data_IF_420980386775
#
_entry.id   IF_420980386775
#
_cell.length_a   1.000
_cell.length_b   1.000
_cell.length_c   1.000
_cell.angle_alpha   90.00
_cell.angle_beta   90.00
_cell.angle_gamma   90.00
#
_symmetry.space_group_name_H-M   'P 1'
#
loop_
_entity.id
_entity.type
_entity.pdbx_description
1 polymer ?
#
# COMPACT_ATOMS: atom_id res chain seq x y z
N UNK A 1 -21.12 26.87 -13.57
CA UNK A 1 -21.31 25.82 -12.77
C UNK A 1 -21.63 24.82 -12.97
N UNK A 2 -21.94 24.41 -14.26
CA UNK A 2 -23.16 22.93 -13.65
C UNK A 2 -22.11 21.70 -13.70
N UNK A 3 -21.29 21.39 -14.19
CA UNK A 3 -20.97 20.32 -13.58
C UNK A 3 -20.26 20.02 -12.27
N UNK A 4 -20.60 20.69 -11.04
CA UNK A 4 -20.44 20.26 -9.66
C UNK A 4 -21.72 19.89 -8.94
N UNK A 5 -22.93 20.50 -9.85
CA UNK A 5 -24.12 20.37 -9.11
C UNK A 5 -24.87 18.84 -9.81
N UNK A 6 -24.81 18.09 -8.38
CA UNK A 6 -25.54 16.43 -8.57
C UNK A 6 -25.12 16.00 -7.40
N UNK A 7 -25.17 14.52 -7.63
CA UNK A 7 -25.15 13.39 -6.41
C UNK A 7 -23.32 12.91 -6.27
N UNK A 8 -22.60 13.82 -5.26
CA UNK A 8 -21.37 13.67 -5.19
C UNK A 8 -21.18 12.66 -4.34
N UNK A 9 -22.08 11.55 -3.79
CA UNK A 9 -21.71 11.03 -2.74
C UNK A 9 -20.65 9.60 -2.95
N UNK A 10 -20.96 9.03 -4.38
CA UNK A 10 -20.29 7.99 -4.76
C UNK A 10 -18.64 8.22 -5.22
N UNK A 11 -18.02 10.12 -6.01
CA UNK A 11 -17.02 10.73 -6.20
C UNK A 11 -16.16 10.60 -4.58
N UNK A 12 -17.22 10.98 -3.28
CA UNK A 12 -16.23 11.00 -2.18
C UNK A 12 -16.19 9.62 -1.51
N UNK A 13 -16.87 8.54 -1.90
CA UNK A 13 -16.35 7.12 -1.02
C UNK A 13 -14.96 6.79 -1.21
N UNK A 14 -15.02 6.04 0.07
CA UNK A 14 -13.53 5.53 -0.07
C UNK A 14 -14.08 4.00 -0.38
N UNK A 15 -12.80 3.83 -1.56
CA UNK A 15 -12.67 2.75 -1.46
C UNK A 15 -11.98 1.58 -1.69
N UNK A 16 -11.51 0.28 -1.62
CA UNK A 16 -10.39 -0.56 -1.11
C UNK A 16 -9.73 -1.02 -2.07
N UNK A 17 -8.32 -0.75 -2.32
CA UNK A 17 -7.19 -0.95 -3.21
C UNK A 17 -6.43 -1.79 -2.51
N UNK A 18 -6.21 -2.97 -3.41
CA UNK A 18 -5.24 -3.93 -3.11
C UNK A 18 -3.74 -4.47 -4.15
N UNK A 19 -2.52 -4.37 -3.41
CA UNK A 19 -1.61 -4.33 -4.10
C UNK A 19 -0.88 -5.12 -3.58
N UNK A 20 0.11 -6.61 -3.94
CA UNK A 20 0.87 -7.06 -3.97
C UNK A 20 2.49 -6.52 -4.38
N UNK A 21 3.06 -6.70 -3.06
CA UNK A 21 4.53 -5.82 -2.97
C UNK A 21 5.29 -6.66 -3.49
N UNK A 22 5.04 -8.07 -3.72
CA UNK A 22 5.82 -9.16 -4.53
C UNK A 22 6.77 -8.18 -5.74
N UNK A 23 7.99 -8.20 -6.41
CA UNK A 23 8.97 -8.14 -6.89
C UNK A 23 8.53 -6.14 -7.56
N UNK A 24 8.08 -5.58 -6.45
CA UNK A 24 7.84 -4.52 -6.90
C UNK A 24 8.61 -3.81 -5.83
N UNK A 25 9.12 -2.62 -6.80
CA UNK A 25 10.34 -1.26 -6.26
C UNK A 25 9.51 -0.32 -5.50
N UNK A 26 10.00 -0.17 -4.25
CA UNK A 26 9.77 0.26 -2.61
C UNK A 26 9.49 1.52 -2.74
N UNK A 27 10.08 2.52 -3.98
CA UNK A 27 10.03 3.76 -3.95
C UNK A 27 8.63 4.38 -4.87
N UNK A 28 9.09 3.57 -6.02
CA UNK A 28 7.92 3.65 -7.06
C UNK A 28 6.52 2.71 -6.55
N UNK A 29 6.38 1.77 -5.90
CA UNK A 29 5.12 1.78 -5.48
C UNK A 29 4.71 2.50 -3.88
N UNK A 30 5.47 3.02 -2.93
CA UNK A 30 5.17 3.84 -2.03
C UNK A 30 4.52 4.99 -2.82
N UNK A 31 5.15 5.81 -3.61
CA UNK A 31 5.02 7.17 -4.47
C UNK A 31 3.22 6.86 -5.15
N UNK A 32 3.37 5.61 -5.85
CA UNK A 32 1.76 5.52 -6.40
C UNK A 32 0.95 5.10 -4.86
N UNK A 33 1.15 4.55 -3.94
CA UNK A 33 0.21 4.20 -3.23
C UNK A 33 -0.33 6.02 -1.85
N UNK A 34 0.78 6.24 -1.78
CA UNK A 34 0.60 7.87 -1.09
C UNK A 34 -0.20 8.77 -2.31
N UNK A 35 0.02 8.31 -3.74
CA UNK A 35 -1.35 9.45 -4.17
C UNK A 35 -2.90 8.53 -4.17
N UNK A 36 -2.21 7.53 -3.77
CA UNK A 36 -4.16 6.87 -3.93
C UNK A 36 -4.52 7.19 -2.59
N UNK A 37 -3.36 7.32 -1.47
CA UNK A 37 -4.07 8.14 0.01
C UNK A 37 -4.64 8.94 -0.13
N UNK A 38 -3.88 9.84 -0.87
CA UNK A 38 -4.14 11.55 -1.11
C UNK A 38 -5.28 11.86 -1.24
N UNK A 39 -5.80 10.80 -2.31
CA UNK A 39 -7.28 10.50 -3.51
C UNK A 39 -7.12 11.52 -4.49
N UNK A 40 -5.90 11.57 -4.65
CA UNK A 40 -5.17 12.72 -6.27
C UNK A 40 -6.15 11.78 -7.78
N UNK A 41 -6.20 10.49 -7.79
CA UNK A 41 -6.55 9.36 -8.71
C UNK A 41 -7.59 10.07 -8.82
N UNK A 42 -8.62 10.89 -8.05
CA UNK A 42 -10.30 11.30 -8.31
C UNK A 42 -10.21 12.42 -8.79
N UNK A 43 -10.69 12.59 -9.95
CA UNK A 43 -10.87 14.13 -10.49
C UNK A 43 -11.65 15.20 -9.66
N UNK A 44 -12.34 14.53 -8.67
CA UNK A 44 -13.05 15.51 -6.97
C UNK A 44 -11.73 15.80 -6.40
N UNK A 45 -10.38 15.63 -6.65
CA UNK A 45 -9.56 15.80 -6.01
C UNK A 45 -9.44 17.52 -5.27
N UNK A 46 -9.40 17.67 -4.27
CA UNK A 46 -9.26 18.62 -3.42
C UNK A 46 -8.48 18.88 -2.57
N UNK A 47 -7.51 19.60 -2.03
CA UNK A 47 -6.47 19.46 -1.18
C UNK A 47 -6.58 19.76 0.34
N UNK A 48 -7.80 20.56 -0.09
CA UNK A 48 -8.34 20.78 1.89
C UNK A 48 -9.26 19.55 2.28
N UNK A 49 -9.65 18.98 1.41
CA UNK A 49 -10.76 17.49 1.59
C UNK A 49 -10.16 16.50 1.89
N UNK A 50 -10.01 15.47 2.83
CA UNK A 50 -9.67 14.48 2.71
C UNK A 50 -10.24 13.19 2.10
N UNK A 51 -10.41 13.16 0.95
CA UNK A 51 -10.97 11.87 -0.19
C UNK A 51 -10.65 10.92 -0.34
N UNK A 52 -9.48 10.81 0.10
CA UNK A 52 -8.16 9.97 -0.12
C UNK A 52 -8.68 8.14 0.10
N UNK A 53 -8.44 7.19 -0.52
CA UNK A 53 -9.06 6.00 -0.42
C UNK A 53 -8.30 4.63 0.36
N UNK A 54 -8.67 3.72 0.79
CA UNK A 54 -8.08 2.64 1.39
C UNK A 54 -6.89 1.84 0.63
N UNK A 55 -5.86 1.20 1.31
CA UNK A 55 -4.87 0.61 0.40
C UNK A 55 -4.35 -0.67 1.41
N UNK A 56 -4.60 -1.71 0.74
CA UNK A 56 -4.28 -3.12 1.76
C UNK A 56 -2.72 -3.59 0.46
N UNK A 57 -1.96 -3.57 1.58
CA UNK A 57 -0.69 -4.07 0.81
C UNK A 57 -0.15 -5.64 1.17
N UNK A 58 -0.30 -6.45 0.20
CA UNK A 58 0.42 -8.05 0.73
C UNK A 58 1.87 -8.31 0.03
N UNK A 59 2.06 -9.51 0.92
CA UNK A 59 3.74 -9.72 0.57
C UNK A 59 5.10 -8.73 0.92
N UNK A 60 4.61 -8.00 1.64
CA UNK A 60 5.82 -7.04 2.43
C UNK A 60 7.19 -6.83 2.26
N UNK A 61 7.38 -8.60 2.98
CA UNK A 61 8.90 -8.95 2.73
C UNK A 61 9.44 -9.51 1.30
N UNK A 62 8.72 -10.01 0.62
CA UNK A 62 9.31 -9.93 -0.83
C UNK A 62 9.51 -8.36 -1.44
N UNK A 63 9.08 -7.17 -0.60
CA UNK A 63 9.56 -6.13 -1.45
C UNK A 63 10.77 -5.72 -2.28
N UNK A 64 11.20 -4.90 -3.35
CA UNK A 64 12.42 -4.82 -4.05
C UNK A 64 13.02 -3.43 -3.28
N UNK A 65 14.54 -3.67 -2.97
CA UNK A 65 15.47 -2.51 -2.81
C UNK A 65 16.33 -2.87 -3.74
N UNK A 66 16.53 -0.93 -4.28
CA UNK A 66 17.01 -1.02 -5.83
C UNK A 66 18.75 -0.76 -4.56
N UNK A 67 19.88 -1.42 -5.98
CA UNK A 67 21.30 -1.40 -5.25
C UNK A 67 21.36 -1.75 -3.87
N UNK A 68 22.30 -1.68 -3.27
CA UNK A 68 23.18 -1.98 -1.71
C UNK A 68 22.05 -1.75 -0.78
N UNK A 69 21.20 -0.58 -1.15
CA UNK A 69 20.35 -0.11 0.13
C UNK A 69 19.16 -1.24 1.00
N UNK A 70 19.72 -2.17 0.33
CA UNK A 70 18.94 -3.88 1.04
C UNK A 70 19.54 -3.85 2.41
N UNK A 71 20.67 -3.60 2.10
CA UNK A 71 22.09 -4.11 3.00
C UNK A 71 22.37 -3.08 3.92
N UNK A 72 22.39 -1.53 2.98
CA UNK A 72 23.60 -0.55 3.75
C UNK A 72 22.76 0.42 4.50
N UNK A 73 21.42 0.71 4.42
CA UNK A 73 19.91 1.61 4.59
C UNK A 73 20.05 1.35 6.80
N UNK A 74 20.49 2.83 7.29
CA UNK A 74 20.16 2.94 8.30
C UNK A 74 18.99 3.77 8.94
N UNK A 75 18.29 3.18 9.47
CA UNK A 75 17.22 3.72 10.02
C UNK A 75 17.38 4.54 11.67
N UNK A 76 17.03 5.83 11.42
CA UNK A 76 17.77 6.93 12.71
C UNK A 76 16.74 7.45 13.68
N UNK A 77 16.58 7.35 14.55
CA UNK A 77 15.66 7.74 15.22
C UNK A 77 16.08 8.61 16.65
N UNK A 78 16.05 9.61 17.21
CA UNK A 78 16.44 10.23 18.30
C UNK A 78 15.32 10.82 19.13
N UNK A 79 15.94 10.42 20.26
CA UNK A 79 14.48 10.88 21.66
C UNK A 79 14.29 11.89 21.95
N UNK A 80 15.39 12.71 21.95
CA UNK A 80 15.72 14.59 22.20
C UNK A 80 16.60 14.33 23.36
N UNK A 81 17.15 13.30 24.35
CA UNK A 81 17.55 13.74 25.00
C UNK A 81 19.10 13.37 24.63
N UNK A 82 20.39 13.78 25.27
CA UNK A 82 21.76 13.73 24.92
C UNK A 82 22.12 12.00 24.72
N UNK A 83 22.76 11.46 23.80
CA UNK A 83 23.34 10.31 23.46
C UNK A 83 22.28 9.73 23.68
N UNK A 84 20.32 10.07 23.00
CA UNK A 84 19.46 9.30 22.89
C UNK A 84 19.57 8.83 20.74
N UNK A 85 20.61 8.77 19.99
CA UNK A 85 20.41 8.36 18.89
C UNK A 85 20.68 6.85 19.34
N UNK A 86 18.89 6.37 18.58
CA UNK A 86 18.71 4.86 18.01
C UNK A 86 18.76 4.52 16.67
N UNK A 87 20.18 3.67 15.95
CA UNK A 87 20.21 3.63 14.82
C UNK A 87 19.73 1.84 14.70
N UNK A 88 18.89 1.34 13.67
CA UNK A 88 18.79 0.36 13.35
C UNK A 88 18.86 0.30 11.79
N UNK A 89 19.30 -0.99 11.45
CA UNK A 89 19.99 -1.51 10.17
C UNK A 89 18.72 -1.98 9.79
N UNK A 90 18.33 -1.80 7.88
CA UNK A 90 17.17 -2.60 6.64
C UNK A 90 16.93 -3.67 7.07
N UNK A 91 18.04 -4.59 7.38
CA UNK A 91 17.77 -6.12 7.67
C UNK A 91 17.30 -6.23 8.96
N UNK A 92 17.81 -5.90 10.04
CA UNK A 92 16.68 -6.23 11.46
C UNK A 92 15.51 -5.47 11.06
N UNK A 93 14.98 -4.73 10.54
CA UNK A 93 13.54 -4.02 10.78
C UNK A 93 12.86 -5.33 9.46
N UNK A 94 13.61 -5.83 8.40
CA UNK A 94 12.66 -6.41 7.47
C UNK A 94 12.80 -7.75 8.44
N UNK A 95 13.99 -8.09 9.13
CA UNK A 95 13.24 -9.30 9.37
C UNK A 95 12.68 -9.51 10.80
N UNK A 96 12.25 -8.51 11.40
CA UNK A 96 10.84 -8.44 12.78
C UNK A 96 9.54 -7.40 12.17
N UNK A 97 9.80 -6.66 11.34
CA UNK A 97 8.43 -5.94 10.79
C UNK A 97 8.89 -5.52 9.41
N UNK A 98 8.52 -6.13 8.73
CA UNK A 98 9.01 -5.67 7.03
C UNK A 98 7.97 -4.85 6.81
N UNK A 99 6.34 -5.00 7.08
CA UNK A 99 5.55 -3.94 6.91
C UNK A 99 6.44 -2.28 7.72
N UNK A 100 6.85 -1.96 8.17
CA UNK A 100 7.58 -1.05 8.69
C UNK A 100 8.36 -0.10 7.62
N UNK A 101 9.49 -1.15 6.77
CA UNK A 101 9.70 -0.62 5.74
C UNK A 101 8.48 0.30 4.85
N UNK A 102 7.87 0.16 4.15
CA UNK A 102 6.70 -0.04 3.50
C UNK A 102 5.80 1.74 3.97
N UNK A 103 5.64 1.26 5.53
CA UNK A 103 4.90 2.44 6.02
C UNK A 103 5.84 3.58 6.64
N UNK A 104 6.74 3.62 6.65
CA UNK A 104 8.04 4.63 6.66
C UNK A 104 8.03 5.03 5.21
N UNK A 105 8.58 4.20 3.95
CA UNK A 105 8.54 4.61 2.77
C UNK A 105 6.57 6.19 2.55
N UNK A 106 5.83 5.28 2.82
CA UNK A 106 4.27 6.17 2.19
C UNK A 106 4.42 7.48 3.23
N UNK A 107 4.68 6.86 4.94
CA UNK A 107 4.88 7.94 5.20
C UNK A 107 5.83 9.38 5.29
N UNK A 108 6.97 9.08 4.42
CA UNK A 108 7.74 9.95 3.57
C UNK A 108 7.30 10.45 2.65
N UNK A 109 6.72 10.24 1.91
CA UNK A 109 6.01 10.48 0.42
C UNK A 109 4.91 11.82 1.57
N UNK A 110 4.01 11.44 2.14
CA UNK A 110 2.54 11.94 2.71
C UNK A 110 3.17 13.58 2.85
N UNK A 111 2.11 14.47 2.53
CA UNK A 111 2.55 16.06 3.10
C UNK A 111 2.48 15.84 4.96
N UNK A 112 2.93 16.71 5.19
CA UNK A 112 3.30 17.10 6.56
C UNK A 112 2.39 17.92 6.99
N UNK A 113 0.88 17.24 7.47
CA UNK A 113 -0.13 17.64 7.61
C UNK A 113 -1.35 17.21 8.83
N UNK A 114 -1.74 17.48 8.84
CA UNK A 114 -2.96 17.23 10.27
C UNK A 114 -3.65 15.59 9.64
N UNK A 115 -3.44 15.81 8.42
CA UNK A 115 -4.11 14.46 7.70
C UNK A 115 -3.27 13.64 7.46
N UNK A 116 -1.86 13.89 7.63
CA UNK A 116 -0.81 12.82 7.36
C UNK A 116 -1.30 11.86 8.06
N UNK A 117 -1.76 11.84 9.32
CA UNK A 117 -1.97 10.57 10.62
C UNK A 117 -2.89 9.52 9.77
N UNK A 118 -3.36 10.25 9.77
CA UNK A 118 -5.88 9.82 9.25
C UNK A 118 -5.19 9.13 7.80
N UNK A 119 -4.80 9.58 6.93
CA UNK A 119 -4.14 9.03 5.24
C UNK A 119 -3.26 7.91 5.90
N UNK A 120 -2.60 7.69 6.75
CA UNK A 120 -1.64 6.87 7.25
C UNK A 120 -2.27 5.30 7.69
N UNK A 121 -3.45 6.13 8.53
CA UNK A 121 -3.81 4.57 9.48
C UNK A 121 -4.75 3.72 8.02
N UNK A 122 -5.14 4.30 7.08
CA UNK A 122 -5.73 4.14 5.90
C UNK A 122 -5.12 2.81 5.50
N UNK A 123 -3.50 3.30 5.03
CA UNK A 123 -2.74 2.03 4.40
C UNK A 123 -2.24 0.47 5.47
N UNK A 124 -2.88 -0.20 5.06
CA UNK A 124 -3.09 -1.80 5.76
C UNK A 124 -1.89 -2.22 4.92
N UNK A 125 -0.36 -3.17 6.14
CA UNK A 125 -0.04 -3.82 5.44
C UNK A 125 0.33 -4.94 5.78
N UNK A 126 0.38 -5.89 5.28
CA UNK A 126 0.78 -7.58 5.65
C UNK A 126 2.30 -8.02 5.24
N UNK A 127 2.60 -8.79 6.02
CA UNK A 127 4.11 -9.24 5.66
C UNK A 127 3.73 -10.48 4.87
N UNK A 128 2.84 -11.30 4.47
CA UNK A 128 2.19 -12.32 4.11
C UNK A 128 1.30 -12.39 2.96
N UNK A 129 -0.01 -12.63 2.97
CA UNK A 129 -1.09 -12.69 3.01
C UNK A 129 -2.43 -11.78 3.77
N UNK A 130 -3.06 -10.82 2.68
CA UNK A 130 -3.83 -10.17 3.84
C UNK A 130 -5.04 -10.95 4.21
N UNK A 131 -6.10 -11.11 5.70
CA UNK A 131 -6.43 -11.34 5.67
C UNK A 131 -8.09 -11.26 4.72
N UNK A 132 -8.68 -12.56 5.16
CA UNK A 132 -10.07 -12.28 4.31
C UNK A 132 -10.99 -10.83 4.56
N UNK A 133 -11.01 -10.91 6.11
CA UNK A 133 -11.75 -9.88 6.30
C UNK A 133 -11.43 -8.30 5.51
N UNK A 134 -10.02 -8.23 5.09
CA UNK A 134 -10.04 -7.21 4.44
C UNK A 134 -10.12 -7.50 2.51
N UNK A 135 -9.99 -8.44 1.94
CA UNK A 135 -9.81 -8.86 1.07
C UNK A 135 -11.56 -8.69 0.76
N UNK A 136 -12.28 -8.73 1.36
CA UNK A 136 -13.89 -8.80 1.05
C UNK A 136 -14.23 -7.36 0.93
N UNK A 137 -13.82 -6.32 1.22
CA UNK A 137 -13.73 -5.07 0.94
C UNK A 137 -13.58 -4.78 -0.20
N UNK A 138 -12.64 -5.61 -1.05
CA UNK A 138 -11.98 -4.80 -2.12
C UNK A 138 -12.88 -4.65 -3.26
N UNK A 139 -12.73 -4.15 -4.18
CA UNK A 139 -13.54 -3.53 -5.38
C UNK A 139 -13.19 -4.25 -6.04
N UNK A 140 -14.77 -5.20 -6.15
CA UNK A 140 -14.89 -6.20 -7.26
C UNK A 140 -15.55 -5.78 -8.38
N UNK A 141 -14.50 -5.79 -9.77
CA UNK A 141 -14.96 -5.62 -10.70
C UNK A 141 -15.86 -7.12 -11.91
N UNK A 142 -16.74 -7.04 -12.00
CA UNK A 142 -17.62 -8.21 -12.77
C UNK A 142 -17.27 -8.43 -14.16
N UNK A 143 -16.22 -7.62 -14.83
CA UNK A 143 -15.20 -8.15 -15.77
C UNK A 143 -14.45 -9.42 -15.90
N UNK A 144 -13.99 -9.31 -14.15
CA UNK A 144 -12.90 -10.67 -14.24
C UNK A 144 -13.48 -11.78 -14.33
N UNK A 145 -13.50 -12.63 -15.59
CA UNK A 145 -14.04 -13.65 -15.56
C UNK A 145 -12.65 -14.88 -14.67
N UNK A 146 -12.97 -15.51 -13.07
CA UNK A 146 -11.61 -16.35 -13.09
C UNK A 146 -11.61 -16.91 -14.14
N UNK A 147 -9.95 -17.03 -14.10
CA UNK A 147 -9.33 -17.74 -14.89
C UNK A 147 -8.55 -19.06 -14.68
N UNK A 148 -9.83 -19.30 -13.60
CA UNK A 148 -9.40 -20.83 -12.70
C UNK A 148 -10.78 -21.97 -13.12
N UNK A 149 -10.61 -22.15 -14.22
CA UNK A 149 -11.15 -23.48 -15.08
C UNK A 149 -10.80 -24.02 -16.07
N UNK A 150 -9.75 -24.17 -16.06
CA UNK A 150 -8.88 -24.85 -17.31
C UNK A 150 -7.32 -26.02 -16.33
N UNK A 151 -8.02 -26.84 -15.88
CA UNK A 151 -7.06 -28.10 -15.31
C UNK A 151 -8.14 -29.16 -15.38
N UNK A 152 -8.60 -29.65 -16.08
CA UNK A 152 -8.56 -31.11 -16.00
C UNK A 152 -9.97 -31.91 -17.05
N UNK A 153 -9.27 -33.24 -17.69
CA UNK A 153 -8.90 -33.89 -18.48
C UNK A 153 -8.08 -33.58 -19.93
N UNK A 154 -7.43 -34.37 -20.16
CA UNK A 154 -6.93 -35.90 -20.37
C UNK A 154 -5.82 -36.69 -20.22
N UNK A 155 -5.19 -37.11 -18.86
CA UNK A 155 -3.83 -37.79 -19.61
C UNK A 155 -4.70 -39.40 -19.58
N UNK A 156 -4.93 -39.70 -20.68
CA UNK A 156 -5.07 -41.17 -21.35
C UNK A 156 -3.76 -41.38 -21.80
N UNK A 157 -2.86 -42.42 -20.71
CA UNK A 157 -1.99 -43.11 -21.05
C UNK A 157 -2.62 -44.54 -22.15
N UNK A 158 -1.76 -44.55 -22.87
CA UNK A 158 -1.01 -46.19 -23.30
C UNK A 158 -2.02 -46.93 -23.40
N UNK A 159 -2.32 -47.77 -24.17
CA UNK A 159 -2.27 -49.05 -24.26
C UNK A 159 -2.95 -49.22 -25.70
#
# INVERSE_FOLDING_TARGET
MSAVRGQTALALTRTWHHVSARDRVLGTMASRIAWVLMGKHKPTYDPSVDAGDYVIVSDALSVRLTGKKGDEKIYRHHSGFMGGLKEVPITRIRDRYPEEIIRRAVSGMLPKNTFRKTRLERLKVFSEEAPEVYMNNIMKTYTTTPSSLSSTSSNESSL
#
